data_IF_086534081440
#
_entry.id   IF_086534081440
#
_cell.length_a   1.000
_cell.length_b   1.000
_cell.length_c   1.000
_cell.angle_alpha   90.00
_cell.angle_beta   90.00
_cell.angle_gamma   90.00
#
_symmetry.space_group_name_H-M   'P 1'
#
loop_
_entity.id
_entity.type
_entity.pdbx_description
1 polymer ?
#
# COMPACT_ATOMS: atom_id res chain seq x y z
N UNK A 5 16.09 -4.99 2.19
CA UNK A 5 17.04 -3.95 2.55
C UNK A 5 16.76 -2.65 1.80
N UNK A 6 16.10 -1.74 2.47
CA UNK A 6 15.81 -0.42 1.95
C UNK A 6 16.19 0.64 2.97
N UNK A 7 17.05 1.58 2.58
CA UNK A 7 17.58 2.62 3.47
C UNK A 7 16.67 3.85 3.55
N UNK A 8 15.39 3.62 3.52
CA UNK A 8 14.42 4.65 3.56
C UNK A 8 13.33 4.22 4.52
N UNK A 9 12.86 5.15 5.33
CA UNK A 9 11.83 4.86 6.31
C UNK A 9 10.49 4.68 5.64
N UNK A 10 10.28 5.45 4.56
CA UNK A 10 9.04 5.41 3.81
C UNK A 10 8.63 4.00 3.41
N UNK A 11 9.45 3.33 2.61
CA UNK A 11 9.16 2.02 2.17
C UNK A 11 8.98 1.05 3.31
N UNK A 12 9.89 1.11 4.28
CA UNK A 12 9.83 0.21 5.42
C UNK A 12 8.49 0.29 6.17
N UNK A 13 8.08 1.50 6.53
CA UNK A 13 6.82 1.66 7.24
C UNK A 13 5.63 1.37 6.36
N UNK A 14 5.71 1.73 5.10
CA UNK A 14 4.61 1.50 4.21
C UNK A 14 4.41 0.02 3.96
N UNK A 15 5.48 -0.71 3.66
CA UNK A 15 5.41 -2.16 3.47
C UNK A 15 4.85 -2.82 4.74
N UNK A 16 5.38 -2.37 5.87
CA UNK A 16 4.95 -2.80 7.20
C UNK A 16 3.44 -2.59 7.39
N UNK A 17 2.98 -1.41 7.08
CA UNK A 17 1.60 -1.07 7.30
C UNK A 17 0.66 -1.68 6.32
N UNK A 18 1.10 -1.86 5.11
CA UNK A 18 0.28 -2.55 4.14
C UNK A 18 0.16 -4.01 4.56
N UNK A 19 1.26 -4.56 5.07
CA UNK A 19 1.30 -5.93 5.58
C UNK A 19 0.32 -6.07 6.77
N UNK A 20 0.33 -5.05 7.65
CA UNK A 20 -0.62 -4.96 8.79
C UNK A 20 -2.06 -4.91 8.28
N UNK A 21 -2.30 -4.09 7.27
CA UNK A 21 -3.62 -3.93 6.69
C UNK A 21 -4.08 -5.21 6.01
N UNK A 22 -3.17 -5.90 5.38
CA UNK A 22 -3.48 -7.17 4.74
C UNK A 22 -3.93 -8.19 5.75
N UNK A 23 -3.19 -8.35 6.85
CA UNK A 23 -3.63 -9.29 7.87
C UNK A 23 -4.96 -8.82 8.51
N UNK A 24 -5.12 -7.52 8.66
CA UNK A 24 -6.31 -6.95 9.24
C UNK A 24 -7.54 -7.17 8.33
N UNK A 25 -7.43 -6.80 7.07
CA UNK A 25 -8.54 -6.89 6.14
C UNK A 25 -8.72 -8.28 5.55
N UNK A 26 -7.69 -8.77 4.91
CA UNK A 26 -7.80 -10.03 4.18
C UNK A 26 -7.57 -11.22 5.08
N UNK A 27 -6.78 -11.02 6.11
CA UNK A 27 -6.49 -12.09 7.02
C UNK A 27 -5.33 -12.93 6.53
N UNK A 28 -4.58 -12.37 5.62
CA UNK A 28 -3.44 -13.03 5.01
C UNK A 28 -2.39 -11.99 4.79
N UNK A 29 -1.19 -12.36 4.48
CA UNK A 29 -0.20 -11.35 4.29
C UNK A 29 0.75 -11.79 3.22
N UNK A 30 1.35 -10.83 2.61
CA UNK A 30 2.34 -11.06 1.59
C UNK A 30 3.07 -9.78 1.50
N UNK A 31 4.12 -9.70 2.26
CA UNK A 31 4.91 -8.54 2.42
C UNK A 31 5.58 -8.12 1.08
N UNK A 32 5.73 -9.08 0.18
CA UNK A 32 6.26 -8.81 -1.14
C UNK A 32 5.20 -8.09 -1.98
N UNK A 33 3.99 -8.62 -1.95
CA UNK A 33 2.84 -8.02 -2.61
C UNK A 33 2.61 -6.61 -2.03
N UNK A 34 2.77 -6.51 -0.73
CA UNK A 34 2.68 -5.25 -0.03
C UNK A 34 3.69 -4.27 -0.62
N UNK A 35 4.94 -4.73 -0.76
CA UNK A 35 6.02 -3.92 -1.33
C UNK A 35 5.68 -3.49 -2.75
N UNK A 36 5.03 -4.37 -3.50
CA UNK A 36 4.61 -4.08 -4.85
C UNK A 36 3.65 -2.87 -4.87
N UNK A 37 2.60 -2.94 -4.05
CA UNK A 37 1.63 -1.84 -4.04
C UNK A 37 2.23 -0.58 -3.40
N UNK A 38 3.23 -0.76 -2.54
CA UNK A 38 3.95 0.37 -1.96
C UNK A 38 4.74 1.08 -3.04
N UNK A 39 5.42 0.30 -3.87
CA UNK A 39 6.23 0.82 -4.97
C UNK A 39 5.29 1.59 -5.93
N UNK A 40 4.09 1.05 -6.13
CA UNK A 40 3.07 1.71 -6.93
C UNK A 40 2.60 3.03 -6.29
N UNK A 41 2.30 2.98 -4.98
CA UNK A 41 1.83 4.17 -4.27
C UNK A 41 2.92 5.19 -4.01
N UNK A 42 4.15 4.76 -4.20
CA UNK A 42 5.31 5.62 -4.13
C UNK A 42 5.28 6.53 -5.34
N UNK A 43 4.82 6.00 -6.44
CA UNK A 43 4.73 6.71 -7.69
C UNK A 43 3.43 7.51 -7.72
N UNK A 44 2.37 6.87 -7.27
CA UNK A 44 1.05 7.46 -7.28
C UNK A 44 0.86 8.51 -6.20
N UNK A 45 0.49 9.67 -6.63
CA UNK A 45 0.18 10.77 -5.75
C UNK A 45 -1.33 10.93 -5.67
N UNK A 46 -2.03 10.08 -6.38
CA UNK A 46 -3.48 10.11 -6.40
C UNK A 46 -4.06 8.79 -5.90
N UNK A 47 -4.93 8.85 -4.87
CA UNK A 47 -5.61 7.66 -4.31
C UNK A 47 -6.41 6.93 -5.37
N UNK A 48 -7.02 7.71 -6.23
CA UNK A 48 -7.82 7.23 -7.35
C UNK A 48 -6.98 6.34 -8.23
N UNK A 49 -5.82 6.84 -8.59
CA UNK A 49 -4.90 6.12 -9.41
C UNK A 49 -4.33 4.90 -8.71
N UNK A 50 -4.20 4.99 -7.38
CA UNK A 50 -3.74 3.86 -6.61
C UNK A 50 -4.76 2.74 -6.73
N UNK A 51 -6.03 3.10 -6.60
CA UNK A 51 -7.12 2.16 -6.73
C UNK A 51 -7.08 1.50 -8.11
N UNK A 52 -6.99 2.32 -9.15
CA UNK A 52 -6.91 1.83 -10.53
C UNK A 52 -5.73 0.89 -10.72
N UNK A 53 -4.57 1.28 -10.18
CA UNK A 53 -3.34 0.49 -10.29
C UNK A 53 -3.54 -0.90 -9.68
N UNK A 54 -4.14 -0.91 -8.52
CA UNK A 54 -4.43 -2.14 -7.81
C UNK A 54 -5.41 -2.98 -8.59
N UNK A 55 -6.44 -2.36 -9.10
CA UNK A 55 -7.46 -3.06 -9.90
C UNK A 55 -6.89 -3.62 -11.19
N UNK A 56 -6.05 -2.84 -11.81
CA UNK A 56 -5.49 -3.18 -13.09
C UNK A 56 -4.45 -4.30 -12.96
N UNK A 57 -3.53 -4.15 -12.04
CA UNK A 57 -2.42 -5.10 -11.94
C UNK A 57 -2.71 -6.23 -10.98
N UNK A 58 -3.32 -5.91 -9.88
CA UNK A 58 -3.54 -6.88 -8.83
C UNK A 58 -5.01 -7.16 -8.66
N UNK A 59 -5.74 -7.04 -9.76
CA UNK A 59 -7.20 -7.24 -9.77
C UNK A 59 -7.61 -8.66 -9.40
N UNK A 60 -6.61 -9.52 -9.30
CA UNK A 60 -6.76 -10.91 -8.87
C UNK A 60 -7.19 -10.95 -7.41
N UNK A 61 -6.88 -9.90 -6.67
CA UNK A 61 -7.30 -9.74 -5.28
C UNK A 61 -8.50 -8.81 -5.25
N UNK A 62 -9.30 -8.91 -4.21
CA UNK A 62 -10.42 -8.02 -4.04
C UNK A 62 -10.07 -7.00 -2.97
N UNK A 63 -9.81 -5.80 -3.40
CA UNK A 63 -9.42 -4.75 -2.49
C UNK A 63 -10.60 -3.88 -2.14
N UNK A 64 -11.02 -3.86 -0.88
CA UNK A 64 -12.04 -2.94 -0.45
C UNK A 64 -11.47 -1.53 -0.45
N UNK A 65 -12.33 -0.55 -0.71
CA UNK A 65 -11.95 0.86 -0.76
C UNK A 65 -11.25 1.25 0.51
N UNK A 66 -11.79 0.78 1.62
CA UNK A 66 -11.22 0.97 2.96
C UNK A 66 -9.74 0.63 2.96
N UNK A 67 -9.43 -0.59 2.51
CA UNK A 67 -8.06 -1.08 2.42
C UNK A 67 -7.23 -0.16 1.54
N UNK A 68 -7.73 0.17 0.34
CA UNK A 68 -7.01 1.04 -0.59
C UNK A 68 -6.72 2.40 0.07
N UNK A 69 -7.72 2.95 0.73
CA UNK A 69 -7.59 4.21 1.42
C UNK A 69 -6.65 4.15 2.60
N UNK A 70 -6.57 3.02 3.24
CA UNK A 70 -5.67 2.89 4.36
C UNK A 70 -4.27 2.70 3.87
N UNK A 71 -4.13 1.94 2.80
CA UNK A 71 -2.85 1.75 2.14
C UNK A 71 -2.33 3.11 1.67
N UNK A 72 -3.21 3.86 1.00
CA UNK A 72 -2.92 5.21 0.58
C UNK A 72 -2.50 6.07 1.78
N UNK A 73 -3.27 5.97 2.85
CA UNK A 73 -3.00 6.68 4.07
C UNK A 73 -1.65 6.36 4.64
N UNK A 74 -1.34 5.08 4.79
CA UNK A 74 -0.06 4.62 5.36
C UNK A 74 1.11 5.06 4.50
N UNK A 75 0.99 4.87 3.20
CA UNK A 75 2.02 5.29 2.25
C UNK A 75 2.18 6.80 2.34
N UNK A 76 1.06 7.49 2.34
CA UNK A 76 1.01 8.93 2.48
C UNK A 76 1.68 9.41 3.75
N UNK A 77 1.39 8.73 4.87
CA UNK A 77 2.00 9.05 6.16
C UNK A 77 3.48 8.92 6.08
N UNK A 78 3.93 7.82 5.54
CA UNK A 78 5.34 7.53 5.48
C UNK A 78 6.07 8.46 4.52
N UNK A 79 5.42 8.82 3.42
CA UNK A 79 6.02 9.70 2.44
C UNK A 79 6.00 11.17 2.84
N UNK A 80 5.26 11.49 3.89
CA UNK A 80 5.29 12.85 4.42
C UNK A 80 6.12 12.84 5.73
N UNK A 81 6.30 11.66 6.30
CA UNK A 81 7.09 11.50 7.49
C UNK A 81 6.28 11.53 8.75
N UNK A 82 5.01 11.24 8.61
CA UNK A 82 4.09 11.20 9.71
C UNK A 82 4.23 9.89 10.46
N UNK A 83 5.00 9.94 11.49
CA UNK A 83 5.22 8.80 12.35
C UNK A 83 4.89 9.21 13.73
#
# INVERSE_FOLDING_TARGET
GAMGDLPSAFEEKAIEKVDDLLESYMGIRDTELAATMVELGKDKRNPDELAEALDERLGDFAFPDEFVFDVWGAIGDAKVGRY
#
